data_IF_901347582377
#
_entry.id   IF_901347582377
#
_cell.length_a   1.000
_cell.length_b   1.000
_cell.length_c   1.000
_cell.angle_alpha   90.00
_cell.angle_beta   90.00
_cell.angle_gamma   90.00
#
_symmetry.space_group_name_H-M   'P 1'
#
loop_
_entity.id
_entity.type
_entity.pdbx_description
1 polymer ?
#
# COMPACT_ATOMS: atom_id res chain seq x y z
N UNK A 1 27.57 -9.65 15.15
CA UNK A 1 27.91 -8.54 16.31
C UNK A 1 26.47 -8.14 16.57
N UNK A 2 25.45 -8.36 17.63
CA UNK A 2 24.19 -7.90 17.51
C UNK A 2 24.62 -6.16 18.20
N UNK A 3 23.79 -5.82 17.88
CA UNK A 3 23.93 -4.19 17.82
C UNK A 3 23.17 -3.64 19.49
N UNK A 4 23.64 -2.81 20.13
CA UNK A 4 23.42 -2.78 21.67
C UNK A 4 22.75 -2.06 22.17
N UNK A 5 21.58 -1.33 21.00
CA UNK A 5 20.47 -0.38 21.70
C UNK A 5 19.34 -1.80 21.41
N UNK A 6 18.21 -1.87 22.38
CA UNK A 6 17.24 -3.19 22.53
C UNK A 6 16.09 -1.75 21.80
N UNK A 7 15.95 -0.74 21.38
CA UNK A 7 15.10 0.05 21.14
C UNK A 7 14.59 -0.11 19.41
N UNK A 8 13.48 -1.19 19.49
CA UNK A 8 13.04 -1.24 18.50
C UNK A 8 12.62 -0.42 17.73
N UNK A 9 13.87 0.02 16.36
CA UNK A 9 13.45 0.88 15.35
C UNK A 9 12.69 0.27 14.19
N UNK A 10 11.25 1.10 14.07
CA UNK A 10 9.88 0.19 13.30
C UNK A 10 10.85 1.35 12.06
N UNK A 11 10.41 0.22 10.65
CA UNK A 11 10.39 0.89 9.66
C UNK A 11 9.48 0.52 8.80
N UNK A 12 9.33 1.20 7.91
CA UNK A 12 8.43 0.91 6.81
C UNK A 12 8.82 1.15 5.57
N UNK A 13 8.75 0.73 4.57
CA UNK A 13 9.29 -0.03 3.30
C UNK A 13 7.92 0.59 2.48
N UNK A 14 7.71 1.51 1.59
CA UNK A 14 7.04 1.81 0.62
C UNK A 14 7.59 1.97 -0.45
N UNK A 15 6.48 0.85 -1.97
CA UNK A 15 7.08 1.10 -2.62
C UNK A 15 5.84 1.08 -3.74
N UNK A 16 5.92 2.29 -4.26
CA UNK A 16 4.80 2.83 -5.42
C UNK A 16 5.34 2.91 -6.73
N UNK A 17 4.66 2.36 -7.77
CA UNK A 17 4.84 2.60 -9.10
C UNK A 17 6.92 2.13 -9.51
N UNK A 18 6.98 0.84 -8.57
CA UNK A 18 8.38 0.08 -8.35
C UNK A 18 9.25 1.18 -8.06
N UNK A 19 9.37 2.03 -7.70
CA UNK A 19 9.89 2.65 -6.80
C UNK A 19 9.76 2.92 -5.23
N UNK A 20 11.05 3.13 -4.36
CA UNK A 20 11.23 2.74 -2.92
C UNK A 20 11.25 4.44 -2.87
N UNK A 21 10.02 4.85 -1.91
CA UNK A 21 9.69 5.85 -1.46
C UNK A 21 9.37 5.97 0.25
N UNK A 22 9.77 5.20 1.05
CA UNK A 22 9.57 4.96 2.67
C UNK A 22 10.30 6.12 3.09
N UNK A 23 11.68 6.56 2.49
CA UNK A 23 12.00 7.43 3.30
C UNK A 23 11.52 8.91 3.02
N UNK A 24 10.96 9.34 1.84
CA UNK A 24 9.77 10.56 1.62
C UNK A 24 8.55 10.39 2.46
N UNK A 25 8.00 9.04 2.94
CA UNK A 25 6.42 9.20 3.24
C UNK A 25 7.03 9.11 4.96
N UNK A 26 6.05 10.75 5.20
CA UNK A 26 6.16 11.18 6.27
C UNK A 26 4.33 10.97 7.03
N UNK A 27 4.11 10.13 6.50
CA UNK A 27 2.71 9.67 7.33
C UNK A 27 2.10 8.22 6.33
N UNK A 28 1.68 7.23 7.00
CA UNK A 28 1.08 5.69 6.50
C UNK A 28 0.02 6.00 7.36
N UNK A 29 -1.31 5.45 6.74
CA UNK A 29 -2.65 4.86 7.30
C UNK A 29 -2.88 3.60 6.01
N UNK A 30 -2.89 2.60 7.07
CA UNK A 30 -3.40 0.71 6.30
C UNK A 30 -4.74 0.95 7.30
N UNK A 31 -5.62 1.07 6.48
CA UNK A 31 -7.58 0.12 7.41
C UNK A 31 -8.18 -0.92 6.73
N UNK A 32 -7.90 -1.91 7.56
CA UNK A 32 -8.41 -3.21 7.08
C UNK A 32 -9.44 -3.47 7.70
N UNK A 33 -10.81 -4.21 6.94
CA UNK A 33 -11.72 -4.46 7.30
C UNK A 33 -12.57 -5.92 7.15
N UNK A 34 -12.67 -6.80 7.70
CA UNK A 34 -13.54 -7.87 7.74
C UNK A 34 -14.55 -8.03 6.64
N UNK A 35 -15.00 -6.55 7.21
CA UNK A 35 -16.49 -6.31 6.51
C UNK A 35 -16.61 -5.25 5.42
N UNK A 36 -15.70 -4.79 5.35
CA UNK A 36 -15.35 -3.90 4.49
C UNK A 36 -15.10 -4.31 3.30
N UNK A 37 -15.60 -3.52 1.91
CA UNK A 37 -15.13 -4.66 0.68
C UNK A 37 -13.52 -4.32 0.02
N UNK A 38 -13.13 -3.52 0.80
CA UNK A 38 -11.57 -3.30 0.27
C UNK A 38 -10.88 -2.89 1.75
N UNK A 39 -9.38 -3.30 1.78
CA UNK A 39 -8.42 -1.99 2.22
C UNK A 39 -8.04 -0.81 1.66
N UNK A 40 -7.51 -0.45 2.93
CA UNK A 40 -7.43 1.02 2.37
C UNK A 40 -6.07 1.16 2.43
N UNK A 41 -5.30 2.05 1.64
CA UNK A 41 -3.84 3.13 2.30
C UNK A 41 -4.03 4.24 2.04
N UNK A 42 -3.64 5.03 2.82
CA UNK A 42 -2.94 6.61 2.39
C UNK A 42 -1.76 6.83 2.94
N UNK A 43 -1.26 7.44 2.07
CA UNK A 43 0.26 7.87 2.43
C UNK A 43 0.26 9.71 2.41
N UNK A 44 1.14 10.15 2.93
CA UNK A 44 1.50 11.84 3.14
C UNK A 44 2.88 11.66 2.52
N UNK A 45 3.37 11.88 1.61
CA UNK A 45 4.45 12.27 0.95
C UNK A 45 5.47 13.27 0.54
N UNK A 46 6.22 13.78 1.35
CA UNK A 46 7.46 15.18 1.08
C UNK A 46 7.48 14.82 -0.89
N UNK A 47 6.94 15.39 -1.35
CA UNK A 47 7.36 16.15 -2.87
C UNK A 47 7.91 17.19 -3.24
N UNK A 48 8.67 17.68 -2.75
CA UNK A 48 8.95 19.10 -2.96
C UNK A 48 9.52 19.76 -4.09
N UNK A 49 9.53 18.94 -5.39
CA UNK A 49 10.12 19.25 -6.19
C UNK A 49 8.61 18.55 -7.60
N UNK A 50 7.61 18.15 -6.89
CA UNK A 50 6.65 17.61 -7.55
C UNK A 50 7.09 16.54 -8.71
N UNK A 51 8.09 16.11 -8.53
CA UNK A 51 8.44 14.79 -9.68
C UNK A 51 7.79 13.57 -9.14
N UNK A 52 7.11 12.99 -8.05
CA UNK A 52 6.26 11.93 -7.95
C UNK A 52 4.75 12.23 -8.41
N UNK A 53 4.46 13.82 -7.65
CA UNK A 53 3.26 14.06 -8.88
C UNK A 53 3.34 14.03 -10.55
N UNK A 54 3.93 13.77 -10.87
CA UNK A 54 4.05 14.36 -12.17
C UNK A 54 4.38 12.19 -12.68
N UNK A 55 4.87 11.39 -12.24
CA UNK A 55 5.11 10.32 -12.09
C UNK A 55 4.08 9.13 -12.02
N UNK A 56 3.27 9.45 -10.92
CA UNK A 56 2.45 8.67 -10.29
C UNK A 56 1.36 8.88 -10.81
N UNK A 57 0.60 7.80 -11.62
CA UNK A 57 -1.23 7.83 -12.01
C UNK A 57 -1.71 6.96 -11.16
N UNK A 58 -3.26 6.97 -10.93
CA UNK A 58 -4.26 5.88 -10.61
C UNK A 58 -3.79 4.59 -11.71
N UNK A 59 -4.10 3.38 -11.20
CA UNK A 59 -3.70 2.22 -11.36
C UNK A 59 -2.32 1.66 -10.87
N UNK A 60 -1.25 2.70 -10.67
CA UNK A 60 0.29 2.55 -10.32
C UNK A 60 0.26 1.18 -9.20
N UNK A 61 1.11 0.30 -9.24
CA UNK A 61 1.35 -0.58 -8.10
C UNK A 61 1.53 -0.04 -6.96
N UNK A 62 1.18 -0.05 -5.79
CA UNK A 62 0.73 0.32 -4.53
C UNK A 62 1.89 -1.00 -3.11
N UNK A 63 2.69 -1.31 -2.89
CA UNK A 63 2.96 -1.96 -1.86
C UNK A 63 3.90 -1.67 -0.55
N UNK A 64 3.07 -1.66 0.61
CA UNK A 64 3.76 -1.27 1.74
C UNK A 64 4.09 -2.28 3.13
N UNK A 65 5.10 -2.37 3.31
CA UNK A 65 6.05 -3.44 4.29
C UNK A 65 6.32 -2.57 5.61
N UNK A 66 6.33 -3.62 6.66
CA UNK A 66 6.55 -2.63 8.29
C UNK A 66 6.72 -3.61 8.79
N UNK A 67 8.03 -3.41 9.86
CA UNK A 67 8.45 -4.14 10.71
C UNK A 67 9.78 -3.65 11.70
N UNK A 68 10.60 -4.39 12.30
CA UNK A 68 11.54 -4.03 12.88
C UNK A 68 13.09 -3.86 12.29
N UNK A 69 13.98 -2.39 11.79
CA UNK A 69 15.37 -2.72 11.73
C UNK A 69 15.58 -4.01 12.19
N UNK A 70 16.77 -4.73 11.15
CA UNK A 70 17.12 -5.98 11.15
C UNK A 70 16.19 -7.19 11.27
N UNK A 71 15.36 -7.48 11.20
CA UNK A 71 14.15 -8.01 11.04
C UNK A 71 13.57 -8.50 9.58
N UNK A 72 12.99 -9.41 9.16
CA UNK A 72 12.26 -9.42 7.48
C UNK A 72 10.96 -8.64 7.96
N UNK A 73 10.75 -7.48 6.91
CA UNK A 73 9.42 -6.74 6.86
C UNK A 73 8.30 -7.27 6.42
N UNK A 74 7.19 -7.52 7.19
CA UNK A 74 6.37 -8.08 6.34
C UNK A 74 5.54 -6.81 5.70
N UNK A 75 4.22 -7.75 4.72
CA UNK A 75 3.49 -7.26 3.81
C UNK A 75 2.42 -6.44 4.71
N UNK A 76 2.27 -5.05 4.46
CA UNK A 76 0.68 -4.96 5.54
C UNK A 76 0.00 -4.39 4.47
N UNK A 77 0.01 -4.08 2.78
CA UNK A 77 -0.67 -3.69 2.10
C UNK A 77 -0.21 -4.32 0.72
N UNK A 78 -1.15 -4.58 -0.09
CA UNK A 78 -0.63 -4.65 -1.40
C UNK A 78 -1.73 -4.49 -2.53
N UNK A 79 -1.85 -3.67 -3.14
CA UNK A 79 -2.50 -2.90 -4.11
C UNK A 79 -2.52 -1.66 -5.52
N UNK A 80 -3.26 -0.78 -5.39
CA UNK A 80 -3.15 0.30 -6.64
C UNK A 80 -3.42 1.36 -5.96
N UNK A 81 -2.66 2.57 -6.35
CA UNK A 81 -2.96 3.92 -6.67
C UNK A 81 -5.01 4.00 -6.53
N UNK A 82 -6.04 4.35 -6.07
CA UNK A 82 -6.83 4.77 -6.39
C UNK A 82 -7.04 6.20 -6.97
N UNK A 83 -6.25 7.29 -5.85
CA UNK A 83 -6.24 8.89 -6.43
C UNK A 83 -4.85 9.13 -5.81
N UNK A 84 -4.31 10.33 -6.88
CA UNK A 84 -3.69 11.00 -6.27
C UNK A 84 -3.98 12.20 -6.28
N UNK A 85 -3.37 13.00 -4.70
CA UNK A 85 -3.71 14.12 -4.47
C UNK A 85 -3.17 15.57 -5.04
N UNK A 86 -3.68 16.40 -5.23
CA UNK A 86 -3.35 17.58 -5.52
C UNK A 86 -2.31 18.46 -4.92
N UNK A 87 -2.47 18.62 -3.23
CA UNK A 87 -1.83 19.64 -2.31
C UNK A 87 -0.71 18.83 -2.13
N UNK A 88 0.65 19.58 -1.32
CA UNK A 88 1.84 19.80 -0.59
C UNK A 88 1.22 19.65 0.81
N UNK A 89 1.52 18.44 1.41
CA UNK A 89 2.52 17.13 1.49
C UNK A 89 1.66 16.50 0.22
N UNK A 90 2.11 15.58 -1.02
CA UNK A 90 1.79 14.81 -1.86
C UNK A 90 0.47 13.46 -1.27
N UNK A 91 -0.62 14.12 -1.27
CA UNK A 91 -1.52 12.61 -0.93
C UNK A 91 -2.05 11.30 -2.18
N UNK A 92 -1.46 10.39 -1.34
CA UNK A 92 -1.73 8.66 -2.43
C UNK A 92 -2.69 8.24 -1.40
N UNK A 93 -3.64 7.77 -2.49
CA UNK A 93 -4.52 6.79 -1.90
C UNK A 93 -4.49 5.29 -2.40
N UNK A 94 -4.54 4.53 -1.69
CA UNK A 94 -4.51 3.40 -2.49
C UNK A 94 -5.16 2.14 -1.88
N UNK A 95 -6.00 1.37 -2.88
CA UNK A 95 -6.90 0.44 -2.59
C UNK A 95 -6.13 -1.17 -2.54
N UNK A 96 -6.91 -2.11 -2.28
CA UNK A 96 -6.61 -3.28 -2.66
C UNK A 96 -6.69 -3.99 -3.92
N UNK A 97 -6.07 -4.75 -4.22
CA UNK A 97 -6.50 -5.82 -5.20
C UNK A 97 -7.99 -6.75 -5.15
N UNK A 98 -8.51 -6.98 -3.77
CA UNK A 98 -9.49 -7.46 -3.76
C UNK A 98 -11.15 -6.50 -3.90
N UNK A 99 -10.82 -5.08 -4.15
CA UNK A 99 -11.44 -4.09 -4.61
C UNK A 99 -12.05 -3.94 -6.46
N UNK A 100 -10.57 -4.85 -6.61
CA UNK A 100 -11.41 -4.96 -8.30
C UNK A 100 -11.97 -6.06 -8.20
N UNK A 101 -11.83 -7.15 -7.79
CA UNK A 101 -12.67 -8.26 -7.48
C UNK A 101 -14.20 -8.00 -7.38
N UNK A 102 -14.67 -6.99 -5.95
CA UNK A 102 -15.20 -6.74 -6.38
C UNK A 102 -16.64 -5.64 -7.19
N UNK A 103 -15.67 -5.17 -7.42
CA UNK A 103 -15.96 -4.50 -8.92
C UNK A 103 -16.37 -4.71 -9.99
N UNK A 104 -15.66 -6.06 -10.40
CA UNK A 104 -16.13 -6.97 -11.14
C UNK A 104 -17.15 -7.85 -11.07
N UNK A 105 -18.63 -7.77 -11.91
CA UNK A 105 -19.64 -8.63 -11.11
C UNK A 105 -19.59 -10.03 -12.34
N UNK A 106 -18.49 -10.61 -11.35
CA UNK A 106 -18.34 -12.11 -12.40
C UNK A 106 -20.03 -12.75 -12.16
N UNK A 107 -20.55 -12.96 -13.48
CA UNK A 107 -22.12 -13.71 -13.73
C UNK A 107 -21.43 -15.20 -14.00
N UNK A 108 -20.70 -16.04 -13.22
CA UNK A 108 -20.62 -17.50 -13.16
C UNK A 108 -21.56 -18.19 -12.54
N UNK A 109 -22.05 -19.67 -12.90
CA UNK A 109 -22.87 -20.35 -12.26
C UNK A 109 -21.84 -21.38 -12.13
N UNK A 110 -21.76 -22.03 -11.23
CA UNK A 110 -20.69 -23.15 -10.22
C UNK A 110 -21.30 -24.19 -9.96
N UNK A 111 -21.43 -25.44 -10.72
CA UNK A 111 -22.31 -26.47 -10.77
C UNK A 111 -21.36 -27.46 -10.55
N UNK A 112 -21.48 -27.88 -9.22
CA UNK A 112 -20.24 -29.26 -8.80
C UNK A 112 -19.00 -28.92 -8.33
N UNK A 113 -18.49 -27.53 -8.56
CA UNK A 113 -16.96 -26.68 -8.09
C UNK A 113 -17.05 -26.83 -6.72
N UNK A 114 -15.69 -27.24 -5.91
CA UNK A 114 -15.71 -26.77 -4.70
C UNK A 114 -14.29 -25.64 -4.96
N UNK A 115 -14.83 -24.84 -4.19
CA UNK A 115 -13.15 -23.58 -3.66
C UNK A 115 -12.72 -24.18 -3.22
N UNK A 116 -11.01 -24.84 -3.81
CA UNK A 116 -10.09 -25.12 -3.62
C UNK A 116 -9.57 -23.59 -2.87
N UNK A 117 -9.08 -24.05 -1.46
CA UNK A 117 -8.57 -22.94 -0.61
C UNK A 117 -7.36 -23.62 -0.50
#
# INVERSE_FOLDING_TARGET
MASPYPYLCPMIDVTLAGRPIGLLTARLGVTSDLCGKADTCVLLIADGKGELRRAIRRGDPLLVQWGYAGEDLTEIFRGVVREVGLSDPLVIRGIDYNAILNHKRVRMTFEDETANG
#
